data_IF_285723258587
#
_entry.id   IF_285723258587
#
_cell.length_a   1.000
_cell.length_b   1.000
_cell.length_c   1.000
_cell.angle_alpha   90.00
_cell.angle_beta   90.00
_cell.angle_gamma   90.00
#
_symmetry.space_group_name_H-M   'P 1'
#
loop_
_entity.id
_entity.type
_entity.pdbx_description
1 polymer ?
#
# COMPACT_ATOMS: atom_id res chain seq x y z
N UNK A 1 23.10 -25.91 -5.24
CA UNK A 1 21.92 -24.63 -4.81
C UNK A 1 22.27 -25.09 -4.07
N UNK A 2 22.50 -25.55 -2.69
CA UNK A 2 22.76 -25.96 -1.33
C UNK A 2 21.56 -26.22 -0.67
N UNK A 3 20.48 -26.88 -1.76
CA UNK A 3 19.97 -27.34 -1.12
C UNK A 3 19.57 -28.93 -0.31
N UNK A 4 19.02 -28.94 0.73
CA UNK A 4 19.29 -30.22 1.24
C UNK A 4 18.47 -31.76 1.04
N UNK A 5 18.54 -32.68 0.75
CA UNK A 5 18.44 -33.71 0.03
C UNK A 5 16.37 -33.65 0.27
N UNK A 6 15.95 -33.49 1.88
CA UNK A 6 14.72 -33.48 1.86
C UNK A 6 13.87 -32.10 0.61
N UNK A 7 15.09 -31.13 0.76
CA UNK A 7 14.56 -29.60 0.01
C UNK A 7 14.70 -29.97 -1.66
N UNK A 8 15.30 -30.60 -1.90
CA UNK A 8 15.83 -31.29 -3.28
C UNK A 8 14.54 -32.50 -3.59
N UNK A 9 14.18 -33.54 -3.26
CA UNK A 9 12.50 -33.44 -3.13
C UNK A 9 11.43 -33.09 -3.26
N UNK A 10 11.95 -31.98 -2.79
CA UNK A 10 10.38 -30.86 -2.79
C UNK A 10 10.57 -30.32 -3.68
N UNK A 11 11.62 -29.90 -4.20
CA UNK A 11 11.50 -29.24 -5.60
C UNK A 11 11.04 -30.24 -6.77
N UNK A 12 11.60 -31.34 -6.71
CA UNK A 12 10.98 -32.09 -7.49
C UNK A 12 9.79 -32.57 -7.75
N UNK A 13 9.09 -32.06 -6.48
CA UNK A 13 7.43 -32.42 -6.35
C UNK A 13 6.95 -31.84 -7.02
N UNK A 14 7.01 -30.33 -6.90
CA UNK A 14 6.21 -29.08 -7.29
C UNK A 14 6.40 -29.39 -9.02
N UNK A 15 5.09 -28.84 -9.27
CA UNK A 15 4.28 -29.30 -10.48
C UNK A 15 4.69 -30.30 -11.89
N UNK A 16 4.73 -31.75 -11.20
CA UNK A 16 5.35 -32.76 -11.88
C UNK A 16 5.71 -33.02 -13.05
N UNK A 17 4.61 -32.06 -13.99
CA UNK A 17 4.22 -31.70 -15.28
C UNK A 17 5.72 -31.07 -16.37
N UNK A 18 6.24 -30.52 -15.09
CA UNK A 18 7.22 -29.14 -15.93
C UNK A 18 8.30 -29.92 -15.55
N UNK A 19 9.22 -29.44 -17.40
CA UNK A 19 10.61 -30.36 -16.92
C UNK A 19 11.77 -29.75 -15.76
N UNK A 20 12.63 -30.57 -15.40
CA UNK A 20 13.36 -30.16 -14.37
C UNK A 20 14.29 -28.75 -13.91
N UNK A 21 14.64 -28.64 -15.51
CA UNK A 21 15.29 -27.42 -16.00
C UNK A 21 14.65 -25.96 -15.46
N UNK A 22 13.29 -26.27 -15.62
CA UNK A 22 12.50 -25.38 -15.30
C UNK A 22 12.67 -24.93 -14.08
N UNK A 23 12.38 -25.93 -13.15
CA UNK A 23 12.44 -25.49 -11.49
C UNK A 23 13.79 -25.28 -11.16
N UNK A 24 14.79 -25.83 -11.69
CA UNK A 24 15.74 -25.25 -10.95
C UNK A 24 16.35 -24.34 -11.47
N UNK A 25 15.79 -23.37 -12.78
CA UNK A 25 16.34 -22.08 -13.50
C UNK A 25 15.40 -21.42 -11.89
N UNK A 26 13.92 -21.34 -11.75
CA UNK A 26 13.31 -20.39 -11.37
C UNK A 26 13.96 -21.19 -9.61
N UNK A 27 14.20 -21.75 -9.19
CA UNK A 27 14.24 -21.78 -7.81
C UNK A 27 16.36 -20.92 -7.67
N UNK A 28 17.41 -21.05 -8.71
CA UNK A 28 18.30 -20.67 -9.10
C UNK A 28 18.17 -18.76 -8.71
N UNK A 29 16.90 -18.26 -10.09
CA UNK A 29 17.05 -17.35 -9.42
C UNK A 29 16.55 -16.50 -8.29
N UNK A 30 15.38 -17.21 -7.60
CA UNK A 30 15.10 -17.09 -6.33
C UNK A 30 16.52 -16.98 -5.46
N UNK A 31 16.86 -17.89 -5.21
CA UNK A 31 18.53 -17.57 -4.44
C UNK A 31 19.35 -16.69 -4.88
N UNK A 32 19.10 -16.25 -6.40
CA UNK A 32 20.03 -15.20 -6.95
C UNK A 32 19.41 -13.75 -6.24
N UNK A 33 18.37 -13.94 -5.79
CA UNK A 33 17.98 -12.45 -5.40
C UNK A 33 17.97 -12.75 -4.02
N UNK A 34 18.37 -13.51 -3.02
CA UNK A 34 18.90 -13.28 -1.85
C UNK A 34 17.70 -14.23 -0.94
N UNK A 35 17.08 -15.02 -1.57
CA UNK A 35 16.37 -15.66 -0.81
C UNK A 35 16.69 -17.13 -0.27
N UNK A 36 16.68 -17.92 1.00
CA UNK A 36 17.20 -18.85 1.35
C UNK A 36 16.43 -20.05 0.59
N UNK A 37 17.34 -21.27 0.65
CA UNK A 37 16.29 -22.41 -0.42
C UNK A 37 15.26 -22.65 0.30
N UNK A 38 14.82 -22.40 1.97
CA UNK A 38 13.39 -22.67 2.39
C UNK A 38 12.43 -21.66 1.70
N UNK A 39 12.85 -20.64 1.96
CA UNK A 39 11.67 -19.07 1.44
C UNK A 39 11.60 -19.50 0.26
N UNK A 40 12.93 -19.78 -0.79
CA UNK A 40 12.42 -19.94 -2.55
C UNK A 40 11.22 -21.28 -2.42
N UNK A 41 11.85 -22.16 -1.96
CA UNK A 41 10.05 -23.45 -1.88
C UNK A 41 9.08 -23.10 -1.42
N UNK A 42 9.21 -22.44 -0.52
CA UNK A 42 8.14 -21.79 0.32
C UNK A 42 7.10 -20.73 -0.74
N UNK A 43 7.98 -19.95 -1.39
CA UNK A 43 7.46 -19.22 -2.64
C UNK A 43 6.52 -20.35 -3.43
N UNK A 44 7.85 -21.02 -4.49
CA UNK A 44 7.09 -21.77 -5.28
C UNK A 44 5.90 -22.79 -5.04
N UNK A 45 6.03 -23.12 -3.89
CA UNK A 45 4.86 -24.17 -3.52
C UNK A 45 3.28 -23.18 -3.57
N UNK A 46 3.64 -21.77 -2.92
CA UNK A 46 2.45 -20.81 -2.68
C UNK A 46 1.99 -20.23 -3.98
N UNK A 47 2.78 -19.96 -4.74
CA UNK A 47 2.62 -19.33 -6.26
C UNK A 47 3.19 -20.26 -7.76
N UNK A 48 2.36 -21.68 -7.56
CA UNK A 48 2.84 -22.47 -8.96
C UNK A 48 2.93 -21.28 -10.33
N UNK A 49 2.63 -20.41 -10.31
CA UNK A 49 2.79 -19.55 -11.43
C UNK A 49 3.95 -19.17 -12.00
N UNK A 50 4.87 -18.89 -11.07
CA UNK A 50 5.84 -18.48 -10.97
C UNK A 50 6.77 -19.45 -11.47
N UNK A 51 6.43 -20.74 -11.79
CA UNK A 51 7.55 -21.83 -12.06
C UNK A 51 7.17 -22.14 -13.57
N UNK A 52 5.60 -21.52 -14.12
CA UNK A 52 5.09 -21.38 -15.27
C UNK A 52 5.72 -20.25 -16.22
N UNK A 53 6.58 -19.46 -15.50
CA UNK A 53 7.27 -18.27 -16.16
C UNK A 53 8.31 -18.58 -16.94
N UNK A 54 8.29 -17.76 -18.37
CA UNK A 54 9.58 -18.14 -18.95
C UNK A 54 10.57 -17.80 -18.26
N UNK A 55 11.76 -18.14 -18.48
CA UNK A 55 13.00 -18.26 -17.08
C UNK A 55 13.26 -16.65 -17.71
N UNK A 56 13.26 -15.79 -18.78
CA UNK A 56 14.02 -14.37 -19.08
C UNK A 56 12.96 -13.43 -18.88
N UNK A 57 11.36 -13.96 -18.47
CA UNK A 57 10.60 -13.03 -17.57
C UNK A 57 11.13 -13.05 -16.18
N UNK A 58 11.15 -14.18 -15.55
CA UNK A 58 11.62 -14.40 -14.40
C UNK A 58 12.81 -13.67 -13.87
N UNK A 59 13.82 -14.05 -14.67
CA UNK A 59 15.34 -12.50 -14.46
C UNK A 59 15.19 -11.62 -14.58
N UNK A 60 14.29 -10.77 -15.38
CA UNK A 60 13.68 -9.55 -15.58
C UNK A 60 12.75 -8.92 -14.61
N UNK A 61 11.92 -9.99 -13.92
CA UNK A 61 11.09 -9.86 -12.52
C UNK A 61 12.18 -10.01 -11.46
N UNK A 62 13.11 -10.31 -11.27
CA UNK A 62 14.06 -10.83 -9.87
C UNK A 62 15.13 -8.95 -10.19
N UNK A 63 15.15 -9.02 -11.48
CA UNK A 63 16.17 -8.06 -11.70
C UNK A 63 15.57 -6.18 -11.35
N UNK A 64 14.16 -6.34 -11.81
CA UNK A 64 13.31 -5.17 -11.34
C UNK A 64 12.79 -4.95 -9.62
N UNK A 65 12.73 -6.63 -9.43
CA UNK A 65 12.50 -6.26 -7.94
C UNK A 65 13.85 -5.82 -7.20
N UNK A 66 15.11 -6.47 -7.20
CA UNK A 66 16.20 -5.96 -6.90
C UNK A 66 16.77 -4.30 -7.32
N UNK A 67 16.08 -3.68 -8.15
CA UNK A 67 16.23 -2.36 -8.61
C UNK A 67 15.65 -1.70 -7.43
N UNK A 68 14.29 -1.97 -7.01
CA UNK A 68 13.13 -1.22 -6.34
C UNK A 68 13.69 -1.51 -4.67
N UNK A 69 14.94 -2.32 -4.17
CA UNK A 69 15.71 -2.77 -3.26
C UNK A 69 15.21 -3.80 -2.41
N UNK A 70 14.05 -4.53 -3.27
CA UNK A 70 13.75 -5.66 -2.90
C UNK A 70 14.43 -7.33 -3.04
N UNK A 71 15.08 -7.24 -2.63
CA UNK A 71 16.13 -8.82 -1.96
C UNK A 71 16.53 -9.01 -0.75
N UNK A 72 16.69 -10.76 -0.49
CA UNK A 72 17.44 -10.75 0.60
C UNK A 72 15.92 -11.11 1.31
N UNK A 73 16.18 -10.84 2.44
CA UNK A 73 14.95 -10.61 4.25
C UNK A 73 14.26 -9.97 3.49
N UNK A 74 14.34 -8.83 2.80
CA UNK A 74 13.29 -7.77 2.99
C UNK A 74 12.43 -8.02 1.49
N UNK A 75 12.84 -8.93 0.74
CA UNK A 75 11.95 -9.54 -0.41
C UNK A 75 11.55 -10.63 0.28
N UNK A 76 11.98 -11.47 1.08
CA UNK A 76 11.07 -12.41 2.02
C UNK A 76 9.88 -12.27 2.66
N UNK A 77 9.75 -11.54 3.60
CA UNK A 77 8.46 -10.40 3.92
C UNK A 77 8.23 -9.39 3.26
N UNK A 78 8.65 -9.25 2.01
CA UNK A 78 7.30 -8.47 1.26
C UNK A 78 6.56 -9.54 0.79
N UNK A 79 7.40 -10.62 0.00
CA UNK A 79 6.15 -11.48 -0.40
C UNK A 79 5.54 -12.51 0.09
N UNK A 80 6.10 -12.89 1.99
CA UNK A 80 4.90 -13.10 2.43
C UNK A 80 3.78 -12.65 2.71
N UNK A 81 3.65 -11.42 2.73
CA UNK A 81 2.62 -10.73 2.72
C UNK A 81 1.60 -10.32 1.64
N UNK A 82 2.52 -10.24 0.26
CA UNK A 82 2.11 -10.03 -0.97
C UNK A 82 2.56 -10.68 -1.67
N UNK A 83 2.31 -12.17 -2.05
CA UNK A 83 2.86 -12.92 -2.85
C UNK A 83 2.49 -12.23 -4.53
N UNK A 84 2.07 -11.27 -4.62
CA UNK A 84 1.66 -11.13 -6.08
C UNK A 84 2.41 -10.34 -6.58
N UNK A 85 3.78 -10.04 -6.13
CA UNK A 85 4.26 -9.41 -6.82
C UNK A 85 4.94 -9.52 -7.28
N UNK A 86 5.78 -11.09 -7.88
CA UNK A 86 6.13 -11.57 -9.18
C UNK A 86 5.14 -11.33 -10.46
N UNK A 87 3.90 -11.89 -9.94
CA UNK A 87 2.99 -12.58 -11.11
C UNK A 87 2.19 -10.32 -11.56
N UNK A 88 2.64 -9.67 -10.70
CA UNK A 88 2.13 -8.04 -11.06
C UNK A 88 2.68 -7.53 -12.37
N UNK A 89 1.69 -6.76 -13.17
CA UNK A 89 1.91 -6.46 -14.54
C UNK A 89 3.12 -5.16 -13.83
N UNK A 90 3.78 -5.40 -15.25
CA UNK A 90 5.11 -4.61 -14.65
C UNK A 90 5.17 -3.20 -15.17
N UNK A 91 3.67 -2.76 -15.79
CA UNK A 91 3.08 -1.43 -15.80
C UNK A 91 2.29 -0.49 -15.03
N UNK A 92 2.00 -1.45 -14.25
CA UNK A 92 1.12 -0.91 -12.66
C UNK A 92 2.42 -1.35 -11.72
N UNK A 93 3.55 -1.89 -11.56
CA UNK A 93 4.33 -1.88 -10.30
C UNK A 93 5.01 -0.73 -10.76
N UNK A 94 5.21 -0.14 -12.03
CA UNK A 94 6.52 1.02 -12.84
C UNK A 94 5.00 2.28 -12.33
N UNK A 95 4.01 2.26 -12.92
CA UNK A 95 3.18 3.50 -12.50
C UNK A 95 2.77 3.56 -10.53
N UNK A 96 2.89 2.85 -10.23
CA UNK A 96 2.80 3.31 -8.87
C UNK A 96 3.98 3.03 -8.38
N UNK A 97 5.23 3.00 -8.65
CA UNK A 97 6.84 3.59 -8.27
C UNK A 97 6.48 4.72 -8.84
N UNK A 98 6.08 5.31 -9.83
CA UNK A 98 6.57 6.46 -10.15
C UNK A 98 5.76 7.59 -9.21
N UNK A 99 3.93 7.27 -8.94
CA UNK A 99 3.39 7.55 -8.17
C UNK A 99 4.06 8.10 -6.85
N UNK A 100 4.95 7.31 -6.09
CA UNK A 100 5.23 7.21 -4.96
C UNK A 100 6.46 8.24 -5.06
N UNK A 101 7.13 8.29 -5.84
CA UNK A 101 8.38 8.91 -6.29
C UNK A 101 7.98 10.17 -6.56
N UNK A 102 7.75 10.51 -7.63
CA UNK A 102 7.24 11.88 -8.59
C UNK A 102 6.61 12.68 -7.87
N UNK A 103 5.00 11.87 -7.74
CA UNK A 103 3.40 12.62 -6.83
C UNK A 103 4.00 12.70 -5.46
N UNK A 104 4.61 11.65 -4.10
CA UNK A 104 4.85 11.89 -3.48
C UNK A 104 5.93 12.06 -2.89
N UNK A 105 6.70 12.12 -3.81
CA UNK A 105 8.36 12.77 -3.31
C UNK A 105 8.62 11.93 -2.14
N UNK A 106 8.77 10.82 -2.20
CA UNK A 106 9.57 9.56 -1.33
C UNK A 106 11.12 9.73 -1.92
N UNK A 107 12.06 9.75 -1.31
CA UNK A 107 13.33 9.47 -1.07
C UNK A 107 13.61 7.44 -1.72
N UNK A 108 14.81 7.24 -2.43
CA UNK A 108 15.03 6.28 -3.07
C UNK A 108 14.99 5.34 -1.33
N UNK A 109 15.56 5.83 -0.57
CA UNK A 109 15.55 5.05 0.85
C UNK A 109 14.26 4.81 1.31
N UNK A 110 13.06 5.69 1.26
CA UNK A 110 12.10 5.80 1.93
C UNK A 110 10.98 4.56 1.31
N UNK A 111 11.33 4.94 -0.16
CA UNK A 111 10.79 4.26 -0.85
C UNK A 111 10.50 2.51 -1.35
N UNK A 112 12.07 2.69 -1.13
CA UNK A 112 12.35 1.25 -0.55
C UNK A 112 12.11 0.04 0.77
N UNK A 113 11.48 1.07 2.10
CA UNK A 113 11.41 0.97 3.42
C UNK A 113 9.54 0.81 3.42
N UNK A 114 8.77 1.37 2.52
CA UNK A 114 7.50 1.66 1.82
C UNK A 114 7.57 0.08 1.17
N UNK A 115 7.98 0.04 0.29
CA UNK A 115 7.77 -1.69 -0.70
C UNK A 115 8.18 -2.37 0.37
N UNK A 116 9.20 -2.65 1.15
CA UNK A 116 9.27 -3.54 2.21
C UNK A 116 8.19 -3.93 2.92
N UNK A 117 7.70 -3.07 3.96
CA UNK A 117 6.76 -3.22 4.42
C UNK A 117 5.41 -2.94 4.78
N UNK A 118 5.23 -2.23 3.30
CA UNK A 118 3.70 -2.22 2.84
C UNK A 118 3.78 -2.44 1.09
N UNK A 119 4.09 -3.71 0.83
CA UNK A 119 3.98 -4.06 -0.41
C UNK A 119 2.79 -4.32 -1.22
N UNK A 120 1.51 -4.11 -0.69
CA UNK A 120 0.91 -4.01 -1.22
C UNK A 120 0.24 -2.66 -1.83
N UNK A 121 0.91 -1.72 -1.41
CA UNK A 121 0.80 -0.68 -2.30
C UNK A 121 1.17 -0.59 -3.76
N UNK A 122 1.77 -1.70 -4.65
CA UNK A 122 2.09 -1.80 -5.65
C UNK A 122 0.86 -2.41 -6.46
N UNK A 123 -0.17 -2.84 -5.62
CA UNK A 123 -1.58 -3.48 -6.09
C UNK A 123 -2.71 -2.44 -6.23
N UNK A 124 -2.77 -1.12 -5.49
CA UNK A 124 -3.30 -0.20 -5.13
C UNK A 124 -4.03 0.24 -6.51
N UNK A 125 -4.65 1.10 -6.41
CA UNK A 125 -5.17 2.00 -7.82
C UNK A 125 -4.44 3.52 -7.27
N UNK A 126 -3.72 4.00 -8.44
CA UNK A 126 -3.20 5.00 -8.60
C UNK A 126 -4.06 6.19 -7.73
N UNK A 127 -4.61 6.47 -7.98
CA UNK A 127 -5.87 7.44 -7.73
C UNK A 127 -6.06 7.38 -5.86
N UNK A 128 -6.69 6.33 -5.35
CA UNK A 128 -6.61 5.77 -4.01
C UNK A 128 -5.13 5.63 -3.44
N UNK A 129 -4.29 5.57 -3.86
CA UNK A 129 -3.03 5.50 -3.35
C UNK A 129 -2.48 6.85 -2.93
N UNK A 130 -2.69 7.84 -4.50
CA UNK A 130 -2.47 9.14 -3.91
C UNK A 130 -3.18 9.65 -3.22
N UNK A 131 -4.63 9.89 -3.21
CA UNK A 131 -5.57 10.20 -2.25
C UNK A 131 -5.01 10.10 -0.74
N UNK A 132 -4.80 8.70 -0.18
CA UNK A 132 -4.39 8.37 1.47
C UNK A 132 -2.94 9.03 1.48
N UNK A 133 -2.11 9.21 0.69
CA UNK A 133 -0.59 10.24 0.58
C UNK A 133 -1.69 11.52 0.68
N UNK A 134 -2.33 12.24 0.27
CA UNK A 134 -2.30 13.53 -0.04
C UNK A 134 -3.58 14.31 1.96
N UNK A 135 -4.03 12.68 1.94
CA UNK A 135 -5.12 12.83 2.88
C UNK A 135 -3.24 13.21 4.48
N UNK A 136 -2.91 12.09 4.53
CA UNK A 136 -1.75 12.19 5.64
C UNK A 136 -0.88 13.12 5.23
N UNK A 137 -0.58 13.95 4.50
CA UNK A 137 0.49 14.84 3.92
C UNK A 137 -0.29 16.61 4.18
N UNK A 138 -1.36 16.78 3.63
CA UNK A 138 -2.01 17.88 3.82
C UNK A 138 -3.33 17.99 4.36
N UNK A 139 -3.73 16.92 4.83
CA UNK A 139 -5.15 17.50 5.82
C UNK A 139 -4.27 16.78 7.36
N UNK A 140 -3.25 15.82 7.38
CA UNK A 140 -2.75 15.42 9.10
C UNK A 140 -1.31 16.21 9.03
N UNK A 141 -0.85 16.94 7.99
CA UNK A 141 0.39 17.86 7.96
C UNK A 141 1.43 16.67 8.15
N UNK A 142 1.19 15.19 8.19
CA UNK A 142 2.16 14.37 8.70
C UNK A 142 3.79 14.14 7.77
N UNK A 143 4.77 14.19 7.66
CA UNK A 143 5.88 14.48 7.30
C UNK A 143 6.41 12.53 6.57
N UNK A 144 6.60 12.48 5.28
CA UNK A 144 6.92 11.58 4.95
C UNK A 144 7.76 10.46 5.46
N UNK A 145 8.84 11.14 6.46
CA UNK A 145 9.58 10.34 7.01
C UNK A 145 8.62 10.02 8.04
N UNK A 146 7.93 10.04 8.55
CA UNK A 146 7.35 9.83 9.91
C UNK A 146 5.93 9.06 9.21
N UNK A 147 5.32 8.72 8.06
CA UNK A 147 4.73 7.79 7.20
C UNK A 147 5.32 7.11 7.04
N UNK A 148 6.74 7.04 6.65
CA UNK A 148 6.98 5.32 6.67
C UNK A 148 7.63 4.74 7.76
N UNK A 149 7.95 5.74 9.02
CA UNK A 149 8.00 4.88 9.97
C UNK A 149 6.67 4.35 10.56
N UNK A 150 5.74 4.72 10.21
CA UNK A 150 4.39 4.74 10.89
C UNK A 150 3.82 3.74 10.37
N UNK A 151 4.32 2.95 8.94
CA UNK A 151 3.71 1.98 8.06
C UNK A 151 2.62 2.80 7.84
N UNK A 152 1.93 3.76 6.77
CA UNK A 152 1.11 4.48 6.73
C UNK A 152 -0.26 3.36 5.83
N UNK A 153 0.29 3.19 4.82
CA UNK A 153 0.30 2.37 4.04
C UNK A 153 -0.82 0.81 4.68
N UNK A 154 -0.29 0.62 5.79
CA UNK A 154 -0.84 -0.93 6.01
C UNK A 154 -1.73 -0.50 6.37
N UNK A 155 -2.18 0.53 7.35
CA UNK A 155 -3.74 1.11 7.12
C UNK A 155 -4.91 1.09 5.92
N UNK A 156 -5.82 0.46 6.66
CA UNK A 156 -6.91 1.04 5.14
C UNK A 156 -7.06 2.33 5.44
N UNK A 157 -7.28 2.78 3.69
CA UNK A 157 -7.83 4.54 4.56
C UNK A 157 -8.92 5.24 5.09
N UNK A 158 -9.59 4.35 4.93
CA UNK A 158 -10.94 4.44 5.36
C UNK A 158 -11.17 4.80 7.01
N UNK A 159 -10.09 3.47 7.49
CA UNK A 159 -9.63 3.37 8.91
C UNK A 159 -9.15 4.17 9.51
N UNK A 160 -8.22 4.47 8.57
CA UNK A 160 -7.37 5.96 8.88
C UNK A 160 -7.72 7.62 9.38
N UNK A 161 -8.24 7.39 7.98
CA UNK A 161 -9.81 8.36 8.10
C UNK A 161 -11.03 8.82 9.31
N UNK A 162 -11.18 7.33 9.84
CA UNK A 162 -12.25 7.59 11.20
C UNK A 162 -10.99 8.05 12.27
N UNK A 163 -10.02 7.19 12.87
CA UNK A 163 -8.66 7.60 13.99
C UNK A 163 -8.45 9.01 13.43
N UNK A 164 -8.25 9.35 12.56
CA UNK A 164 -8.14 10.80 12.59
C UNK A 164 -9.20 11.46 12.97
N UNK A 165 -10.56 11.47 11.88
CA UNK A 165 -11.43 12.49 12.39
C UNK A 165 -11.79 12.74 14.00
N UNK A 166 -12.09 10.79 14.31
CA UNK A 166 -12.29 10.90 15.84
C UNK A 166 -11.37 11.80 16.77
N UNK A 167 -10.24 11.45 16.95
CA UNK A 167 -9.06 12.06 17.86
C UNK A 167 -9.14 13.93 17.18
N UNK A 168 -9.39 14.14 16.28
CA UNK A 168 -9.48 15.63 15.57
C UNK A 168 -10.73 16.00 16.34
N UNK A 169 -11.84 15.27 16.51
CA UNK A 169 -13.65 16.20 16.77
C UNK A 169 -13.55 15.97 18.20
N UNK A 170 -12.42 15.27 19.19
CA UNK A 170 -12.53 14.47 20.57
C UNK A 170 -11.36 15.71 21.16
N UNK A 171 -10.74 16.61 20.24
CA UNK A 171 -9.58 17.56 20.72
C UNK A 171 -7.92 16.84 20.55
N UNK A 172 -7.92 15.72 20.45
CA UNK A 172 -6.62 14.91 20.77
C UNK A 172 -5.94 14.93 19.61
N UNK A 173 -6.39 15.93 18.62
CA UNK A 173 -5.31 15.77 17.31
C UNK A 173 -5.41 16.92 16.74
N UNK A 174 -4.82 17.91 16.50
CA UNK A 174 -4.59 19.33 15.71
C UNK A 174 -3.86 18.85 14.61
N UNK A 175 -4.63 19.06 13.29
CA UNK A 175 -3.35 19.93 12.55
C UNK A 175 -2.34 20.74 12.65
N UNK A 176 -1.64 20.55 12.01
CA UNK A 176 -0.27 21.21 12.33
C UNK A 176 -0.33 22.49 11.23
N UNK A 177 -0.26 23.36 11.98
CA UNK A 177 0.02 24.84 10.90
C UNK A 177 1.66 25.03 11.07
N UNK A 178 1.94 25.15 9.84
CA UNK A 178 3.22 25.65 9.40
C UNK A 178 4.26 24.77 10.53
N UNK A 179 3.78 22.75 10.68
CA UNK A 179 4.76 22.41 11.16
C UNK A 179 4.53 22.69 12.60
N UNK A 180 3.74 23.27 13.73
CA UNK A 180 3.27 23.66 14.69
C UNK A 180 1.90 23.32 15.13
N UNK A 181 1.81 22.58 16.44
CA UNK A 181 0.63 22.55 17.13
C UNK A 181 0.57 23.00 18.47
N UNK A 182 -0.62 23.74 19.21
CA UNK A 182 -1.28 24.42 20.19
C UNK A 182 -0.65 22.64 21.16
N UNK A 183 -1.63 21.55 20.83
CA UNK A 183 -1.06 20.62 21.49
C UNK A 183 0.01 19.48 21.16
N UNK A 184 0.31 19.13 21.56
CA UNK A 184 1.44 17.14 21.11
C UNK A 184 0.23 16.01 20.75
N UNK A 185 0.40 16.11 19.60
CA UNK A 185 -0.56 15.20 19.06
C UNK A 185 0.09 13.54 19.00
N UNK A 186 -0.82 12.97 19.19
CA UNK A 186 -0.50 11.31 19.15
C UNK A 186 0.79 10.69 18.06
N UNK A 187 1.32 9.91 18.74
CA UNK A 187 2.55 9.77 18.14
C UNK A 187 1.38 8.96 16.47
N UNK A 188 1.93 8.86 14.90
CA UNK A 188 1.18 8.61 14.18
C UNK A 188 1.31 6.88 14.15
N UNK A 189 2.98 6.24 14.43
CA UNK A 189 2.58 4.53 15.02
C UNK A 189 1.25 4.04 15.57
N UNK A 190 1.11 5.30 16.61
CA UNK A 190 0.29 4.51 17.79
C UNK A 190 -1.37 4.91 17.16
N UNK A 191 -1.43 5.36 16.57
CA UNK A 191 -3.05 5.66 15.59
C UNK A 191 -3.13 4.71 14.43
N UNK A 192 -2.10 4.04 14.04
CA UNK A 192 -1.88 3.00 12.69
C UNK A 192 -2.02 2.08 13.25
N UNK A 193 -0.93 1.70 14.55
CA UNK A 193 -0.52 0.28 14.68
C UNK A 193 -1.01 -0.55 16.18
N UNK A 194 -1.90 0.81 16.75
CA UNK A 194 -2.80 -0.11 17.68
C UNK A 194 -4.35 -0.93 17.42
N UNK A 195 -4.24 -2.23 18.22
CA UNK A 195 -5.68 -2.90 18.27
C UNK A 195 -6.34 -1.52 18.04
N UNK A 196 -7.93 -1.56 17.63
CA UNK A 196 -8.48 -0.56 18.18
C UNK A 196 -9.12 -0.52 19.49
N UNK A 197 -9.19 -1.41 20.23
CA UNK A 197 -9.10 -1.39 21.62
C UNK A 197 -8.30 -0.34 22.35
N UNK A 198 -7.24 -1.03 22.47
CA UNK A 198 -5.95 -0.04 22.41
C UNK A 198 -5.73 1.43 22.15
N UNK A 199 -6.41 1.67 21.31
CA UNK A 199 -6.29 2.90 20.91
C UNK A 199 -7.57 3.74 21.16
N UNK A 200 -8.37 2.86 21.14
CA UNK A 200 -9.96 3.79 22.43
C UNK A 200 -9.75 3.87 23.56
N UNK A 201 -9.38 3.10 24.08
CA UNK A 201 -8.71 3.45 25.94
C UNK A 201 -7.49 4.23 25.68
N UNK A 202 -6.67 4.25 25.46
CA UNK A 202 -5.10 5.03 25.09
C UNK A 202 -5.42 6.12 24.92
N UNK A 203 -5.83 6.33 23.33
CA UNK A 203 -5.53 7.76 22.83
C UNK A 203 -6.70 8.65 23.06
N UNK A 204 -7.93 8.13 22.33
CA UNK A 204 -9.24 8.32 22.11
C UNK A 204 -9.80 8.60 23.58
N UNK A 205 -9.41 8.15 24.46
CA UNK A 205 -10.24 8.09 25.57
C UNK A 205 -12.14 7.16 25.82
N UNK A 206 -12.24 6.43 25.11
CA UNK A 206 -13.99 6.27 24.06
C UNK A 206 -14.10 5.18 24.33
N UNK A 207 -15.39 4.42 24.52
CA UNK A 207 -15.79 3.15 24.56
C UNK A 207 -15.93 2.45 22.81
N UNK A 208 -15.89 1.03 22.64
CA UNK A 208 -16.21 0.76 21.20
C UNK A 208 -17.67 0.94 20.68
N UNK A 209 -18.28 1.01 21.67
CA UNK A 209 -19.92 1.54 21.09
C UNK A 209 -19.82 3.04 20.82
N UNK A 210 -19.09 3.88 21.11
CA UNK A 210 -19.02 5.48 20.58
C UNK A 210 -18.04 5.71 19.21
N UNK A 211 -17.21 4.81 19.43
CA UNK A 211 -16.56 4.45 18.05
C UNK A 211 -17.01 3.68 17.08
N UNK A 212 -18.10 2.69 17.54
CA UNK A 212 -18.68 2.20 16.38
C UNK A 212 -20.13 3.25 15.61
N UNK A 213 -20.64 3.92 16.69
CA UNK A 213 -21.52 5.05 16.81
C UNK A 213 -21.12 6.34 15.65
N UNK A 214 -19.90 6.29 15.68
CA UNK A 214 -19.31 7.30 15.69
C UNK A 214 -18.66 7.24 14.01
N UNK A 215 -18.22 5.67 13.74
CA UNK A 215 -17.92 5.43 12.10
C UNK A 215 -19.18 5.30 11.01
N UNK A 216 -19.91 5.39 11.90
CA UNK A 216 -21.56 5.70 11.10
C UNK A 216 -22.31 6.78 10.20
N UNK A 217 -21.59 7.99 11.38
CA UNK A 217 -22.10 9.01 11.55
C UNK A 217 -21.31 9.58 10.32
N UNK A 218 -19.58 9.52 10.19
CA UNK A 218 -19.24 9.86 9.67
C UNK A 218 -18.90 9.50 8.31
N UNK A 219 -19.47 8.16 7.87
CA UNK A 219 -19.81 7.52 6.68
C UNK A 219 -21.13 8.20 5.67
N UNK A 220 -22.24 8.36 7.03
CA UNK A 220 -23.43 9.19 6.17
C UNK A 220 -22.93 10.72 6.03
N UNK A 221 -22.20 11.48 6.22
CA UNK A 221 -21.63 12.79 6.17
C UNK A 221 -21.13 12.44 4.87
N UNK A 222 -20.02 11.76 5.02
CA UNK A 222 -19.48 11.40 3.67
C UNK A 222 -20.39 11.06 2.12
N UNK A 223 -21.70 10.93 2.42
CA UNK A 223 -22.42 10.54 1.60
C UNK A 223 -23.16 11.76 1.02
N UNK A 224 -23.31 12.31 2.18
CA UNK A 224 -23.89 13.38 1.86
C UNK A 224 -23.06 14.54 1.22
N UNK A 225 -22.22 14.58 1.48
CA UNK A 225 -21.37 15.56 1.17
C UNK A 225 -20.63 15.77 -0.38
N UNK A 226 -20.51 14.40 -0.84
CA UNK A 226 -20.20 13.51 -2.02
C UNK A 226 -21.38 13.56 -3.25
N UNK A 227 -22.92 14.22 -1.98
CA UNK A 227 -24.11 14.13 -3.13
C UNK A 227 -24.12 15.48 -3.58
N UNK A 228 -23.86 16.41 -2.20
CA UNK A 228 -23.56 18.09 -2.50
C UNK A 228 -23.04 18.54 -3.48
N UNK A 229 -21.56 17.72 -4.02
CA UNK A 229 -20.46 17.82 -4.81
C UNK A 229 -21.22 17.42 -6.22
N UNK A 230 -21.46 16.46 -6.02
CA UNK A 230 -21.95 15.59 -7.64
C UNK A 230 -23.30 16.50 -8.02
N UNK A 231 -24.20 17.18 -7.19
CA UNK A 231 -25.78 18.09 -7.46
C UNK A 231 -25.32 19.43 -8.07
N UNK A 232 -24.15 20.21 -6.98
CA UNK A 232 -22.98 21.14 -7.67
C UNK A 232 -22.59 21.38 -8.51
N UNK A 233 -22.32 20.31 -9.29
CA UNK A 233 -21.38 19.90 -10.79
C UNK A 233 -22.20 20.19 -11.50
N UNK A 234 -23.59 19.31 -11.70
CA UNK A 234 -24.61 19.17 -12.52
C UNK A 234 -25.05 20.95 -12.81
N UNK A 235 -25.46 21.50 -11.91
CA UNK A 235 -25.88 23.13 -12.24
C UNK A 235 -25.04 23.92 -12.68
N UNK A 236 -23.35 23.48 -12.72
CA UNK A 236 -22.64 24.17 -13.08
C UNK A 236 -22.76 24.30 -14.41
N UNK A 237 -22.57 22.89 -15.04
CA UNK A 237 -22.17 22.74 -16.42
C UNK A 237 -24.09 23.00 -16.99
N UNK A 238 -25.22 23.66 -16.48
CA UNK A 238 -26.75 23.86 -16.93
C UNK A 238 -26.37 25.54 -17.59
N UNK A 239 -25.55 26.40 -16.67
CA UNK A 239 -25.17 27.41 -16.66
C UNK A 239 -24.42 27.55 -17.96
N UNK A 240 -23.44 26.99 -18.35
CA UNK A 240 -22.32 27.32 -20.05
C UNK A 240 -23.14 26.55 -21.10
N UNK A 241 -24.16 25.64 -21.04
CA UNK A 241 -24.99 25.28 -22.62
C UNK A 241 -25.68 26.04 -22.81
N UNK A 242 -26.34 27.08 -22.36
CA UNK A 242 -26.80 28.44 -22.61
C UNK A 242 -26.42 29.43 -23.84
N UNK A 243 -25.00 29.53 -23.17
CA UNK A 243 -24.06 30.81 -24.02
C UNK A 243 -23.54 30.21 -25.63
N UNK A 244 -24.08 29.34 -26.56
CA UNK A 244 -23.48 28.54 -27.37
C UNK A 244 -24.39 28.81 -28.58
N UNK A 245 -25.85 29.87 -28.51
CA UNK A 245 -26.46 29.83 -29.60
C UNK A 245 -26.67 30.91 -30.57
N UNK A 246 -25.73 32.05 -30.21
CA UNK A 246 -25.92 33.31 -30.76
C UNK A 246 -24.77 33.89 -31.02
N UNK A 247 -24.00 32.89 -32.22
CA UNK A 247 -23.24 33.77 -33.04
C UNK A 247 -22.67 33.44 -34.37
N UNK A 248 -24.29 33.76 -35.21
CA UNK A 248 -24.40 33.63 -36.70
C UNK A 248 -25.15 34.64 -37.06
N UNK A 249 -25.08 36.28 -37.11
CA UNK A 249 -25.79 37.13 -38.24
C UNK A 249 -24.61 38.13 -38.57
#
# INVERSE_FOLDING_TARGET
>A
MGFSEEQARRLLGLEPRLGLQRREAAAAQLLLLGLSAEAALGLLERIPAVLRMPAERLQERTAELRRLGLDGGQLQRAVSRCPQLFTLPRRRMAAAVRLLREQCLFTAEQLREVLGTCPAVLLEEPRSLHHHFQYAYFRMGVQQKEMVKARLFRMPFAELRNRHIFLERRGLYQTPHKGQTQTSNPKLKDILQLPEKDFLASLARSTPEEYEVFKKLLAREEEEEAKEEEDGEEDRDALYAEDDEDLDK
#
